data_IF_879101083833
#
_entry.id   IF_879101083833
#
_cell.length_a   1.000
_cell.length_b   1.000
_cell.length_c   1.000
_cell.angle_alpha   90.00
_cell.angle_beta   90.00
_cell.angle_gamma   90.00
#
_symmetry.space_group_name_H-M   'P 1'
#
loop_
_entity.id
_entity.type
_entity.pdbx_description
1 polymer ?
#
# COMPACT_ATOMS: atom_id res chain seq x y z
N UNK A 1 9.56 -13.74 -4.81
CA UNK A 1 8.27 -13.38 -4.59
C UNK A 1 7.19 -13.54 -4.25
N UNK A 2 6.42 -14.14 -5.31
CA UNK A 2 4.81 -14.84 -5.08
C UNK A 2 4.61 -15.92 -4.16
N UNK A 3 5.93 -16.44 -3.20
CA UNK A 3 5.93 -17.53 -2.18
C UNK A 3 5.38 -16.92 -0.95
N UNK A 4 5.71 -15.16 -0.55
CA UNK A 4 5.56 -14.34 0.60
C UNK A 4 4.04 -14.28 0.44
N UNK A 5 3.24 -13.84 0.00
CA UNK A 5 1.49 -13.80 -0.40
C UNK A 5 1.44 -15.26 -0.06
N UNK A 6 1.36 -16.34 -0.63
CA UNK A 6 0.99 -17.42 -0.29
C UNK A 6 0.84 -17.79 0.74
N UNK A 7 2.00 -17.65 2.30
CA UNK A 7 2.13 -17.79 3.32
C UNK A 7 1.12 -17.46 4.26
N UNK A 8 1.51 -16.21 3.81
CA UNK A 8 0.26 -14.86 4.99
C UNK A 8 -1.41 -15.32 4.67
N UNK A 9 -1.64 -15.90 3.51
CA UNK A 9 -3.05 -15.81 3.11
C UNK A 9 -3.23 -17.30 3.83
N UNK A 10 -2.52 -18.16 3.88
CA UNK A 10 -2.55 -19.17 4.77
C UNK A 10 -2.70 -19.07 6.38
N UNK A 11 -1.71 -18.68 6.32
CA UNK A 11 -1.46 -17.99 8.04
C UNK A 11 -2.78 -16.87 8.35
N UNK A 12 -3.59 -16.34 7.95
CA UNK A 12 -4.41 -15.67 8.19
C UNK A 12 -5.77 -16.74 8.15
N UNK A 13 -5.66 -17.75 7.72
CA UNK A 13 -6.56 -19.06 7.18
C UNK A 13 -6.42 -19.46 8.76
N UNK A 14 -5.29 -19.97 9.21
CA UNK A 14 -5.41 -20.30 10.28
C UNK A 14 -5.46 -19.51 11.80
N UNK A 15 -5.29 -18.23 11.89
CA UNK A 15 -5.91 -17.11 13.13
C UNK A 15 -7.31 -17.20 13.15
N UNK A 16 -7.81 -17.13 11.89
CA UNK A 16 -9.23 -16.79 11.88
C UNK A 16 -10.22 -18.20 12.17
N UNK A 17 -9.74 -19.11 12.45
CA UNK A 17 -10.24 -20.65 12.88
C UNK A 17 -10.20 -20.33 14.66
N UNK A 18 -9.02 -19.40 15.08
CA UNK A 18 -9.01 -19.91 16.48
C UNK A 18 -9.91 -18.64 17.04
N UNK A 19 -10.06 -17.01 16.91
CA UNK A 19 -10.54 -16.12 17.40
C UNK A 19 -12.07 -16.51 17.65
N UNK A 20 -12.70 -17.61 16.42
CA UNK A 20 -13.87 -17.42 16.44
C UNK A 20 -14.49 -18.54 17.82
N UNK A 21 -13.43 -18.85 18.69
CA UNK A 21 -14.12 -19.41 19.86
C UNK A 21 -14.38 -18.59 21.04
N UNK A 22 -13.73 -17.49 21.13
CA UNK A 22 -13.96 -16.63 22.28
C UNK A 22 -14.45 -15.11 22.40
N UNK A 23 -15.80 -15.39 21.85
CA UNK A 23 -16.09 -13.36 22.08
C UNK A 23 -17.64 -13.38 22.49
N UNK A 24 -18.09 -13.79 23.68
CA UNK A 24 -19.48 -13.29 24.36
C UNK A 24 -18.99 -11.97 25.29
N UNK A 25 -20.09 -10.90 24.69
CA UNK A 25 -20.48 -9.55 25.31
C UNK A 25 -19.11 -8.47 25.04
N UNK A 26 -20.09 -7.98 23.78
CA UNK A 26 -19.81 -6.16 24.39
C UNK A 26 -20.37 -5.71 23.03
N UNK A 27 -21.24 -4.37 23.28
CA UNK A 27 -21.97 -4.20 21.96
C UNK A 27 -20.91 -2.91 21.10
N UNK A 28 -20.44 -3.56 19.76
CA UNK A 28 -19.49 -3.27 18.90
C UNK A 28 -20.32 -3.58 17.47
N UNK A 29 -20.24 -2.68 16.39
CA UNK A 29 -20.36 -2.63 15.14
C UNK A 29 -19.97 -4.24 14.69
N UNK A 30 -21.24 -4.75 13.88
CA UNK A 30 -20.81 -6.17 14.27
C UNK A 30 -19.77 -6.18 12.90
N UNK A 31 -18.56 -6.64 13.22
CA UNK A 31 -18.19 -6.89 12.11
C UNK A 31 -17.72 -8.75 11.84
N UNK A 32 -19.00 -8.00 10.83
CA UNK A 32 -18.81 -8.84 9.12
C UNK A 32 -17.37 -8.94 8.74
N UNK A 33 -16.64 -9.91 9.01
CA UNK A 33 -15.39 -10.29 8.24
C UNK A 33 -15.86 -10.60 6.84
N UNK A 34 -15.73 -9.96 5.62
CA UNK A 34 -16.53 -9.89 4.58
C UNK A 34 -14.84 -9.87 4.28
N UNK A 35 -14.73 -10.82 3.72
CA UNK A 35 -13.47 -10.84 2.54
C UNK A 35 -13.58 -9.90 1.81
N UNK A 36 -12.40 -9.41 1.91
CA UNK A 36 -11.89 -8.05 0.75
C UNK A 36 -11.40 -8.97 -0.37
N UNK A 37 -11.97 -9.17 -1.64
CA UNK A 37 -11.56 -9.46 -2.69
C UNK A 37 -11.35 -8.29 -3.78
N UNK A 38 -10.27 -8.48 -4.89
CA UNK A 38 -10.13 -7.59 -6.30
C UNK A 38 -10.55 -8.32 -7.28
N UNK A 39 -10.87 -8.43 -8.43
CA UNK A 39 -11.25 -8.95 -9.41
C UNK A 39 -9.41 -8.78 -9.78
N UNK A 40 -9.41 -9.92 -11.22
CA UNK A 40 -7.75 -10.07 -11.51
C UNK A 40 -7.56 -8.68 -12.50
N UNK A 41 -8.29 -7.62 -13.59
CA UNK A 41 -8.49 -6.58 -13.64
C UNK A 41 -8.28 -5.33 -12.82
N UNK A 42 -8.86 -5.21 -11.55
CA UNK A 42 -8.91 -4.20 -10.60
C UNK A 42 -7.74 -4.27 -10.17
N UNK A 43 -6.54 -5.84 -9.88
CA UNK A 43 -5.58 -5.99 -9.24
C UNK A 43 -4.23 -5.56 -10.31
N UNK A 44 -4.52 -5.91 -11.84
CA UNK A 44 -3.50 -5.40 -12.87
C UNK A 44 -3.70 -3.93 -12.80
N UNK A 45 -4.39 -3.07 -13.17
CA UNK A 45 -4.25 -1.61 -12.58
C UNK A 45 -4.09 -1.33 -11.43
N UNK A 46 -4.55 -1.51 -10.26
CA UNK A 46 -3.54 -1.59 -9.21
C UNK A 46 -2.03 -1.24 -9.54
N UNK A 47 -1.56 -2.80 -9.93
CA UNK A 47 -0.20 -2.15 -10.13
C UNK A 47 0.34 -1.58 -11.25
N UNK A 48 -0.19 -0.84 -12.21
CA UNK A 48 -0.25 -0.15 -12.99
C UNK A 48 -0.06 1.30 -12.44
N UNK A 49 -1.48 1.58 -11.66
CA UNK A 49 -1.55 2.66 -10.52
C UNK A 49 -0.30 3.17 -9.86
N UNK A 50 0.44 1.92 -9.12
CA UNK A 50 1.32 2.17 -8.23
C UNK A 50 2.59 2.27 -8.92
N UNK A 51 2.91 1.48 -10.09
CA UNK A 51 4.29 1.91 -11.18
C UNK A 51 4.16 3.76 -11.43
N UNK A 52 2.64 3.97 -11.60
CA UNK A 52 2.94 5.32 -12.02
C UNK A 52 2.94 6.34 -10.91
N UNK A 53 2.57 5.93 -9.74
CA UNK A 53 2.29 6.71 -8.15
C UNK A 53 4.07 6.70 -8.28
N UNK A 54 5.13 5.26 -8.16
CA UNK A 54 6.31 5.81 -8.22
C UNK A 54 7.13 6.36 -8.69
N UNK A 55 6.81 6.39 -10.07
CA UNK A 55 7.72 6.66 -11.28
C UNK A 55 7.22 8.53 -11.45
N UNK A 56 6.22 8.69 -10.95
CA UNK A 56 6.47 10.18 -10.63
C UNK A 56 6.59 10.98 -9.30
N UNK A 57 6.49 9.95 -8.11
CA UNK A 57 7.32 10.45 -7.15
C UNK A 57 8.99 10.63 -7.41
N UNK A 58 9.60 9.93 -7.89
CA UNK A 58 11.25 9.84 -8.63
C UNK A 58 11.04 10.94 -9.61
N UNK A 59 10.64 11.04 -10.48
CA UNK A 59 10.45 12.24 -11.54
C UNK A 59 10.73 14.09 -10.87
N UNK A 60 9.73 13.93 -9.99
CA UNK A 60 9.56 15.59 -9.19
C UNK A 60 10.70 15.03 -8.36
N UNK A 61 11.28 14.52 -7.33
CA UNK A 61 12.68 14.18 -6.87
C UNK A 61 13.69 14.76 -7.73
N UNK A 62 14.01 14.67 -8.55
CA UNK A 62 14.99 14.26 -9.55
C UNK A 62 14.90 15.80 -10.19
N UNK A 63 13.34 16.65 -10.56
CA UNK A 63 13.38 17.99 -10.93
C UNK A 63 13.98 18.69 -9.60
N UNK A 64 13.53 18.75 -8.56
CA UNK A 64 14.10 19.17 -7.07
C UNK A 64 15.58 19.22 -6.87
N UNK A 65 16.24 18.00 -6.94
CA UNK A 65 17.37 18.02 -7.08
C UNK A 65 18.17 18.96 -8.22
N UNK A 66 17.87 18.88 -9.53
CA UNK A 66 18.23 19.19 -10.34
C UNK A 66 18.47 20.57 -10.33
N UNK A 67 16.82 21.43 -9.48
CA UNK A 67 16.98 23.00 -9.68
C UNK A 67 17.75 22.97 -7.92
N UNK A 68 18.42 22.12 -7.07
CA UNK A 68 19.09 22.76 -6.30
C UNK A 68 20.75 22.67 -6.81
N UNK A 69 20.98 21.53 -7.65
CA UNK A 69 22.45 21.71 -8.01
C UNK A 69 23.24 20.29 -7.71
N UNK A 70 22.34 19.30 -7.35
CA UNK A 70 22.38 18.20 -6.59
C UNK A 70 22.51 17.09 -7.67
N UNK A 71 23.83 16.09 -7.55
CA UNK A 71 23.88 14.90 -8.33
C UNK A 71 23.32 14.33 -8.13
N UNK A 72 22.97 13.68 -7.15
CA UNK A 72 22.07 12.82 -6.66
C UNK A 72 20.60 12.83 -5.62
N UNK A 73 19.80 12.03 -6.25
CA UNK A 73 18.51 12.48 -5.26
C UNK A 73 18.62 11.79 -3.74
N UNK A 74 18.59 12.82 -2.88
CA UNK A 74 18.49 12.91 -1.64
C UNK A 74 16.78 12.97 -0.67
N UNK A 75 17.14 12.13 -0.13
CA UNK A 75 15.58 12.08 0.54
C UNK A 75 15.19 13.34 0.83
N UNK A 76 15.16 14.30 1.51
CA UNK A 76 14.82 16.16 1.13
C UNK A 76 14.18 16.24 0.29
N UNK A 77 14.63 15.75 -1.12
CA UNK A 77 13.81 15.86 -2.47
C UNK A 77 12.42 15.42 -2.42
N UNK A 78 12.51 14.05 -1.70
CA UNK A 78 10.97 13.28 -1.48
C UNK A 78 10.37 14.03 -0.88
N UNK A 79 10.74 14.56 0.50
CA UNK A 79 9.97 15.16 1.56
C UNK A 79 9.55 16.38 0.83
N UNK A 80 10.22 17.30 0.23
CA UNK A 80 9.59 18.34 -0.39
C UNK A 80 8.59 18.12 -1.48
N UNK A 81 8.21 17.20 -2.22
CA UNK A 81 7.40 16.89 -3.27
C UNK A 81 6.22 16.31 -2.57
N UNK A 82 5.96 15.35 -1.19
CA UNK A 82 5.74 14.55 -0.65
C UNK A 82 4.13 14.88 -0.46
N UNK A 83 4.10 16.45 -0.22
CA UNK A 83 2.30 16.91 0.14
C UNK A 83 2.09 17.03 -0.97
N UNK A 84 2.16 17.51 -1.57
CA UNK A 84 1.50 17.20 -3.41
C UNK A 84 1.42 15.99 -3.86
N UNK A 85 2.51 14.98 -4.21
CA UNK A 85 2.37 13.91 -4.80
C UNK A 85 1.09 13.12 -3.92
N UNK A 86 1.25 13.58 -2.29
CA UNK A 86 -0.54 12.90 -1.64
C UNK A 86 -1.22 13.49 -1.85
N UNK A 87 -1.71 14.73 -2.73
CA UNK A 87 -2.88 15.42 -3.10
C UNK A 87 -2.85 14.78 -4.56
N UNK A 88 -2.47 14.17 -5.03
CA UNK A 88 -2.22 14.45 -6.74
C UNK A 88 -3.47 13.09 -6.67
N UNK A 89 -3.25 12.41 -6.00
CA UNK A 89 -3.42 10.71 -6.07
C UNK A 89 -4.51 10.11 -4.44
#
# INVERSE_FOLDING_TARGET
MKRIWTLRTLERENVATNDALDSEVAAGSSKKNRTTSANASALKLTCELLRVFVTEAVQRAIAIAETEGDSQIEATHLESILPQLLLDF
#
